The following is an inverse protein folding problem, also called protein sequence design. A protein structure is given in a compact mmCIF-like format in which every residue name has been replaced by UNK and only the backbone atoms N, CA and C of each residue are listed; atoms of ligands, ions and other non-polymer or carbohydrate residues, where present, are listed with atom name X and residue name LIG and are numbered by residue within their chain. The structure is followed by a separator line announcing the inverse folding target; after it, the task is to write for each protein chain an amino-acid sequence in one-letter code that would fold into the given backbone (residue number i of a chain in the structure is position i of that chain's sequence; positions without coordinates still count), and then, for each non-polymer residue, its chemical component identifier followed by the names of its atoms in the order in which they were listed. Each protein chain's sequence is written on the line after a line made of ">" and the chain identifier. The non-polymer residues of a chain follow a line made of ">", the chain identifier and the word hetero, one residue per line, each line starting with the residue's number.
data_IF_767318014485
#
_entry.id   IF_767318014485
#
_cell.length_a   1.000
_cell.length_b   1.000
_cell.length_c   1.000
_cell.angle_alpha   90.00
_cell.angle_beta   90.00
_cell.angle_gamma   90.00
#
_symmetry.space_group_name_H-M   'P 1'
#
loop_
_entity.id
_entity.type
_entity.pdbx_description
1 polymer ?
#
# COMPACT_ATOMS: atom_id res chain seq x y z
N UNK A 1 -6.12 -57.02 -4.42
CA UNK A 1 -6.22 -55.44 -4.85
C UNK A 1 -5.38 -54.47 -3.30
N UNK A 2 -4.49 -54.25 -4.03
CA UNK A 2 -3.68 -53.35 -2.43
C UNK A 2 -4.67 -52.76 -2.73
N UNK A 3 -5.10 -52.18 -1.52
CA UNK A 3 -5.27 -50.52 -0.72
C UNK A 3 -4.21 -49.41 -0.87
N UNK A 4 -4.30 -48.34 -1.48
CA UNK A 4 -3.18 -47.93 -1.39
C UNK A 4 -3.11 -46.67 -0.31
N UNK A 5 -3.18 -46.97 1.14
CA UNK A 5 -3.81 -45.79 2.38
C UNK A 5 -2.46 -44.76 1.70
N UNK A 6 -2.74 -44.01 0.83
CA UNK A 6 -2.33 -42.20 0.23
C UNK A 6 -2.55 -41.44 1.76
N UNK A 7 -1.82 -41.57 2.74
CA UNK A 7 -2.01 -40.45 3.28
C UNK A 7 -2.11 -38.52 2.82
N UNK A 8 -3.21 -38.19 2.62
CA UNK A 8 -3.26 -36.97 2.37
C UNK A 8 -3.65 -35.57 3.34
N UNK A 9 -2.53 -34.81 3.26
CA UNK A 9 -2.16 -33.42 4.36
C UNK A 9 -3.72 -33.00 4.22
N UNK A 10 -3.42 -32.33 5.46
CA UNK A 10 -4.80 -31.60 5.45
C UNK A 10 -4.96 -30.41 5.06
N UNK A 11 -3.56 -29.66 4.42
CA UNK A 11 -3.44 -27.99 4.39
C UNK A 11 -3.71 -28.53 2.79
N UNK A 12 -3.80 -29.31 2.28
CA UNK A 12 -4.03 -29.24 0.46
C UNK A 12 -5.63 -28.82 0.35
N UNK A 13 -6.73 -28.77 1.44
CA UNK A 13 -8.00 -28.61 0.94
C UNK A 13 -8.74 -27.80 2.11
N UNK A 14 -7.10 -26.76 2.39
CA UNK A 14 -7.80 -25.53 3.22
C UNK A 14 -8.27 -24.52 1.50
N UNK A 15 -9.17 -23.64 1.89
CA UNK A 15 -9.59 -22.46 1.09
C UNK A 15 -8.64 -21.31 1.54
N UNK A 16 -8.11 -20.49 0.93
CA UNK A 16 -7.22 -19.60 0.97
C UNK A 16 -8.17 -18.20 1.63
N UNK A 17 -8.97 -18.12 1.55
CA UNK A 17 -10.41 -17.07 1.44
C UNK A 17 -10.43 -17.34 2.95
N UNK A 18 -10.74 -18.38 3.58
CA UNK A 18 -11.59 -18.57 4.85
C UNK A 18 -10.46 -19.11 6.03
N UNK A 19 -9.51 -20.11 5.15
CA UNK A 19 -8.31 -20.25 6.09
C UNK A 19 -8.81 -22.16 6.30
N UNK A 20 -10.79 -21.85 5.86
CA UNK A 20 -11.33 -23.64 6.46
C UNK A 20 -11.09 -24.13 5.60
N UNK A 21 -11.13 -25.69 6.13
CA UNK A 21 -11.60 -26.51 5.30
C UNK A 21 -12.41 -26.50 4.05
N UNK A 22 -12.47 -26.87 2.94
CA UNK A 22 -13.16 -26.28 1.74
C UNK A 22 -14.74 -26.93 2.10
N UNK A 23 -15.85 -25.96 1.95
CA UNK A 23 -17.13 -25.73 2.37
C UNK A 23 -17.86 -25.84 0.83
N UNK A 24 -18.46 -26.96 0.34
CA UNK A 24 -18.61 -26.90 -1.13
C UNK A 24 -17.79 -26.37 -2.41
N UNK A 25 -16.29 -27.12 -2.30
CA UNK A 25 -15.49 -26.82 -2.49
C UNK A 25 -15.73 -26.21 -4.60
N UNK A 26 -15.83 -25.30 -5.24
CA UNK A 26 -15.44 -24.98 -6.77
C UNK A 26 -14.27 -24.95 -7.25
N UNK A 27 -14.17 -25.39 -8.52
CA UNK A 27 -12.64 -25.10 -9.02
C UNK A 27 -12.52 -24.11 -10.15
N UNK A 28 -11.95 -23.06 -9.96
CA UNK A 28 -12.23 -22.39 -11.13
C UNK A 28 -11.51 -22.22 -12.07
N UNK A 29 -11.36 -21.97 -13.27
CA UNK A 29 -10.55 -21.86 -14.35
C UNK A 29 -8.93 -22.46 -14.69
N UNK A 30 -8.53 -21.53 -13.60
CA UNK A 30 -6.73 -21.52 -13.22
C UNK A 30 -6.49 -22.94 -12.45
N UNK A 31 -7.68 -23.32 -12.26
CA UNK A 31 -7.20 -24.67 -11.17
C UNK A 31 -7.06 -24.61 -9.82
N UNK A 32 -7.29 -23.78 -9.07
CA UNK A 32 -7.34 -23.25 -7.43
C UNK A 32 -8.89 -23.61 -7.19
N UNK A 33 -9.30 -24.04 -5.86
CA UNK A 33 -10.21 -24.33 -5.46
C UNK A 33 -10.54 -23.34 -3.90
N UNK A 34 -11.71 -22.73 -3.95
CA UNK A 34 -12.33 -22.64 -2.99
C UNK A 34 -13.60 -22.96 -2.88
N UNK A 35 -14.01 -22.56 -1.51
CA UNK A 35 -15.32 -22.48 -0.98
C UNK A 35 -16.29 -21.69 -1.90
N UNK A 36 -17.70 -22.33 -2.35
CA UNK A 36 -18.07 -21.31 -3.12
C UNK A 36 -18.54 -20.15 -3.14
N UNK A 37 -18.73 -19.42 -1.82
CA UNK A 37 -19.58 -18.34 -1.19
C UNK A 37 -18.11 -17.82 -1.16
N UNK A 38 -16.89 -18.29 -0.43
CA UNK A 38 -15.75 -17.53 -0.61
C UNK A 38 -15.73 -16.86 -1.95
N UNK A 39 -15.59 -17.35 -2.76
CA UNK A 39 -15.00 -17.15 -4.46
C UNK A 39 -16.28 -16.18 -4.78
N UNK A 40 -17.84 -16.19 -4.79
CA UNK A 40 -18.61 -15.81 -4.78
C UNK A 40 -18.36 -14.55 -4.30
N UNK A 41 -18.39 -13.79 -2.26
CA UNK A 41 -18.40 -12.58 -2.20
C UNK A 41 -16.82 -12.03 -2.37
N UNK A 42 -15.83 -13.37 -2.78
CA UNK A 42 -14.72 -12.08 -2.82
C UNK A 42 -14.71 -11.58 -4.88
N UNK A 43 -15.57 -11.53 -5.73
CA UNK A 43 -16.28 -11.66 -6.88
C UNK A 43 -16.87 -10.26 -7.07
N UNK A 44 -18.04 -10.77 -5.87
CA UNK A 44 -18.98 -9.38 -5.65
C UNK A 44 -18.52 -8.12 -5.03
N UNK A 45 -17.22 -8.40 -4.40
CA UNK A 45 -16.83 -7.18 -3.89
C UNK A 45 -15.75 -5.98 -5.52
N UNK A 46 -16.12 -6.59 -6.21
CA UNK A 46 -15.22 -5.61 -7.13
C UNK A 46 -15.93 -6.11 -8.73
N UNK A 47 -17.23 -6.49 -8.62
CA UNK A 47 -18.35 -6.52 -9.90
C UNK A 47 -18.95 -5.87 -10.68
N UNK A 48 -18.25 -4.00 -10.24
CA UNK A 48 -18.60 -2.70 -10.85
C UNK A 48 -17.18 -2.52 -11.77
N UNK A 49 -16.32 -3.71 -11.98
CA UNK A 49 -15.29 -3.23 -12.83
C UNK A 49 -14.65 -4.17 -14.10
N UNK A 50 -16.12 -4.97 -13.63
CA UNK A 50 -16.08 -6.58 -15.28
C UNK A 50 -15.30 -7.05 -15.10
N UNK A 51 -14.06 -7.00 -14.81
CA UNK A 51 -12.59 -8.53 -14.26
C UNK A 51 -12.55 -9.16 -12.81
N UNK A 52 -12.64 -10.44 -13.20
CA UNK A 52 -12.90 -11.36 -12.24
C UNK A 52 -11.37 -11.79 -11.65
N UNK A 53 -10.72 -11.98 -10.61
CA UNK A 53 -9.07 -12.42 -10.73
C UNK A 53 -9.72 -13.62 -9.32
N UNK A 54 -8.31 -14.27 -9.42
CA UNK A 54 -8.10 -15.32 -8.91
C UNK A 54 -7.41 -14.86 -7.49
N UNK A 55 -7.89 -15.29 -6.40
CA UNK A 55 -7.11 -14.66 -5.22
C UNK A 55 -5.79 -15.23 -4.74
N UNK A 56 -5.39 -16.20 -5.53
CA UNK A 56 -4.03 -17.52 -5.49
C UNK A 56 -3.34 -16.74 -6.48
N UNK A 57 -3.37 -17.09 -7.55
CA UNK A 57 -2.65 -16.67 -8.91
C UNK A 57 -2.37 -15.58 -9.64
N UNK A 58 -3.84 -14.89 -8.79
CA UNK A 58 -4.12 -13.21 -10.12
C UNK A 58 -4.33 -13.60 -11.48
N UNK A 59 -4.88 -14.52 -12.04
CA UNK A 59 -5.41 -14.85 -13.19
C UNK A 59 -6.76 -14.05 -13.45
N UNK A 60 -6.82 -13.24 -14.65
CA UNK A 60 -7.86 -12.21 -14.79
C UNK A 60 -9.29 -13.35 -15.71
N UNK A 61 -10.38 -13.34 -15.59
CA UNK A 61 -11.27 -13.22 -16.39
C UNK A 61 -12.23 -12.19 -17.05
N UNK A 62 -12.58 -11.90 -17.60
CA UNK A 62 -13.00 -11.24 -18.36
C UNK A 62 -14.79 -11.51 -18.57
N UNK A 63 -15.26 -12.55 -18.36
CA UNK A 63 -16.46 -12.74 -17.74
C UNK A 63 -16.55 -13.52 -16.62
N UNK A 64 -17.83 -13.81 -15.98
CA UNK A 64 -17.66 -13.74 -14.45
C UNK A 64 -17.37 -15.83 -14.99
N UNK A 65 -16.87 -16.49 -14.01
CA UNK A 65 -16.73 -17.93 -14.28
C UNK A 65 -17.99 -18.37 -13.86
N UNK A 66 -18.71 -19.58 -14.31
CA UNK A 66 -19.50 -20.27 -13.59
C UNK A 66 -19.04 -21.35 -12.42
N UNK A 67 -19.78 -21.08 -11.57
CA UNK A 67 -19.40 -21.23 -10.17
C UNK A 67 -20.38 -22.93 -10.21
N UNK A 68 -19.65 -24.20 -10.29
CA UNK A 68 -20.18 -25.77 -10.15
C UNK A 68 -19.18 -26.12 -8.86
N UNK A 69 -19.59 -26.85 -8.11
CA UNK A 69 -19.31 -27.80 -7.16
C UNK A 69 -18.58 -28.89 -7.70
N UNK A 70 -17.22 -29.10 -6.95
CA UNK A 70 -16.15 -30.28 -7.30
C UNK A 70 -16.56 -31.54 -6.61
N UNK A 71 -17.40 -32.02 -7.15
CA UNK A 71 -17.36 -33.48 -6.43
C UNK A 71 -16.39 -34.41 -6.00
N UNK A 72 -15.34 -34.27 -6.67
CA UNK A 72 -14.06 -35.18 -6.25
C UNK A 72 -13.66 -34.39 -5.07
N UNK A 73 -13.08 -32.75 -4.92
CA UNK A 73 -12.77 -32.27 -3.95
C UNK A 73 -13.80 -32.72 -2.43
N UNK A 74 -14.96 -32.89 -2.95
CA UNK A 74 -16.04 -32.85 -2.26
C UNK A 74 -15.99 -33.86 -1.36
N UNK A 75 -16.20 -34.93 -2.31
CA UNK A 75 -15.77 -36.12 -1.75
C UNK A 75 -14.16 -36.93 -0.75
N UNK A 76 -13.28 -36.42 -1.21
CA UNK A 76 -12.22 -36.28 -0.67
C UNK A 76 -11.90 -35.67 0.92
N UNK A 77 -12.50 -34.39 0.88
CA UNK A 77 -13.03 -33.44 2.20
C UNK A 77 -13.62 -34.24 2.63
N UNK A 78 -14.55 -35.13 2.44
CA UNK A 78 -15.67 -35.49 3.34
C UNK A 78 -14.89 -37.03 4.15
N UNK A 79 -14.30 -37.80 3.27
CA UNK A 79 -13.38 -38.93 3.45
C UNK A 79 -12.29 -38.72 4.25
N UNK A 80 -11.91 -37.28 4.62
CA UNK A 80 -10.92 -36.92 5.78
C UNK A 80 -11.52 -36.52 7.07
N UNK A 81 -12.75 -35.86 7.18
CA UNK A 81 -13.74 -35.92 7.78
C UNK A 81 -13.96 -37.25 8.51
N UNK A 82 -14.44 -38.22 7.75
CA UNK A 82 -15.07 -39.42 8.83
C UNK A 82 -13.84 -40.02 8.82
N UNK A 83 -12.07 -39.98 8.65
CA UNK A 83 -11.20 -41.03 8.53
C UNK A 83 -11.32 -40.26 9.84
N UNK A 84 -11.31 -38.99 10.32
CA UNK A 84 -11.05 -37.92 11.89
C UNK A 84 -11.98 -38.70 12.87
N UNK A 85 -13.29 -38.89 12.58
CA UNK A 85 -14.44 -39.56 12.85
C UNK A 85 -14.36 -41.16 13.80
N UNK A 86 -13.47 -42.02 12.70
CA UNK A 86 -12.92 -42.92 13.33
C UNK A 86 -11.88 -43.01 13.84
N UNK A 87 -11.22 -42.67 14.05
CA UNK A 87 -9.91 -42.23 14.74
C UNK A 87 -10.44 -41.95 16.45
N UNK A 88 -11.58 -41.66 16.88
CA UNK A 88 -12.23 -41.50 18.40
C UNK A 88 -13.20 -42.53 18.76
N UNK A 89 -12.64 -43.80 18.55
CA UNK A 89 -13.37 -45.15 19.04
C UNK A 89 -12.32 -45.36 19.99
N UNK A 90 -12.51 -46.24 21.70
CA UNK A 90 -11.92 -46.45 22.93
C UNK A 90 -10.52 -46.84 22.78
N UNK A 91 -9.43 -46.58 23.07
CA UNK A 91 -8.25 -46.94 23.35
C UNK A 91 -8.20 -48.15 23.97
N UNK A 92 -7.28 -49.03 23.26
CA UNK A 92 -6.23 -50.19 23.37
C UNK A 92 -5.05 -48.82 24.12
N UNK A 93 -4.54 -49.19 25.11
CA UNK A 93 -3.84 -48.32 25.29
C UNK A 93 -2.31 -48.50 24.80
N UNK A 94 -1.64 -48.69 23.77
CA UNK A 94 -0.99 -48.44 22.93
C UNK A 94 0.18 -47.19 22.28
N UNK A 95 1.28 -47.62 22.53
CA UNK A 95 2.10 -46.30 22.69
C UNK A 95 2.21 -45.75 21.11
N UNK A 96 1.23 -44.26 20.82
CA UNK A 96 1.69 -43.50 19.64
C UNK A 96 3.09 -43.44 19.27
N UNK A 97 2.98 -42.75 18.09
CA UNK A 97 4.15 -42.14 17.67
C UNK A 97 4.58 -40.90 18.53
N UNK A 98 5.96 -40.85 19.85
CA UNK A 98 5.86 -39.93 20.91
C UNK A 98 5.45 -40.35 22.28
N UNK A 99 4.77 -41.44 22.14
CA UNK A 99 4.56 -42.13 23.81
C UNK A 99 5.97 -42.70 24.19
N UNK A 100 6.05 -42.57 25.20
CA UNK A 100 7.08 -43.24 26.05
C UNK A 100 6.77 -44.80 26.36
N UNK A 101 7.60 -45.36 25.66
CA UNK A 101 7.31 -47.27 25.87
C UNK A 101 7.44 -47.71 27.05
N UNK A 102 6.99 -48.97 27.41
CA UNK A 102 7.65 -49.20 28.83
C UNK A 102 8.84 -50.57 28.56
N UNK A 103 9.70 -50.20 29.05
CA UNK A 103 10.49 -51.30 28.91
C UNK A 103 10.55 -52.76 29.65
N UNK A 104 9.37 -52.91 30.56
CA UNK A 104 9.13 -54.24 30.66
C UNK A 104 8.22 -55.13 30.00
N UNK A 105 7.82 -54.41 29.21
CA UNK A 105 6.95 -55.30 28.03
C UNK A 105 7.78 -56.00 26.80
N UNK A 106 7.40 -57.45 26.65
CA UNK A 106 7.90 -58.44 26.09
C UNK A 106 6.39 -58.28 24.81
N UNK A 107 7.27 -58.19 23.49
CA UNK A 107 6.57 -57.70 22.58
C UNK A 107 5.84 -56.34 22.13
N UNK A 108 4.79 -56.14 21.90
CA UNK A 108 3.95 -55.00 21.64
C UNK A 108 3.95 -54.22 23.19
N UNK A 109 5.03 -53.24 22.76
CA UNK A 109 5.24 -52.23 24.30
C UNK A 109 4.15 -51.28 24.02
N UNK A 110 3.47 -51.44 25.30
CA UNK A 110 2.38 -50.50 25.69
C UNK A 110 3.21 -49.09 26.51
N UNK A 111 2.29 -47.78 26.57
CA UNK A 111 2.73 -46.73 26.95
C UNK A 111 3.09 -46.70 28.14
N UNK A 112 3.97 -46.28 28.41
CA UNK A 112 4.56 -45.92 29.87
C UNK A 112 3.92 -44.80 30.62
N UNK A 113 3.62 -44.87 31.77
CA UNK A 113 2.55 -43.97 32.62
C UNK A 113 3.52 -43.11 33.71
N UNK A 114 4.60 -43.90 34.57
CA UNK A 114 5.54 -43.70 35.13
C UNK A 114 7.07 -43.81 34.40
N UNK A 115 8.13 -43.70 34.93
CA UNK A 115 9.42 -43.80 34.94
C UNK A 115 10.02 -43.54 36.52
N UNK A 116 10.95 -45.19 36.73
CA UNK A 116 11.36 -44.93 37.73
C UNK A 116 12.50 -44.60 37.78
N UNK A 117 13.25 -43.79 38.88
CA UNK A 117 14.74 -42.93 38.97
C UNK A 117 15.39 -44.61 38.93
N UNK A 118 15.57 -45.05 40.29
CA UNK A 118 16.34 -46.12 40.70
C UNK A 118 16.22 -47.15 40.11
N UNK A 119 15.27 -47.56 39.12
CA UNK A 119 14.96 -48.97 37.74
C UNK A 119 15.58 -48.32 36.44
N UNK A 120 15.56 -46.96 36.46
CA UNK A 120 16.21 -46.49 34.71
C UNK A 120 15.18 -46.67 33.52
N UNK A 121 13.64 -47.17 34.19
CA UNK A 121 12.50 -47.79 33.40
C UNK A 121 11.33 -47.17 33.58
N UNK A 122 10.92 -47.15 32.51
CA UNK A 122 9.35 -46.88 32.03
C UNK A 122 8.61 -47.87 31.89
N UNK A 123 7.80 -47.60 32.76
CA UNK A 123 6.14 -48.62 33.06
C UNK A 123 4.77 -48.27 32.72
N UNK A 124 4.11 -48.77 31.91
CA UNK A 124 2.61 -49.16 31.54
C UNK A 124 2.16 -49.05 33.04
N UNK A 125 0.99 -49.03 33.01
CA UNK A 125 0.13 -49.40 34.71
C UNK A 125 0.00 -50.51 34.51
N UNK A 126 -0.08 -51.24 34.01
CA UNK A 126 0.32 -52.74 34.51
C UNK A 126 1.72 -53.07 35.66
N UNK A 127 2.52 -52.77 34.60
CA UNK A 127 3.59 -53.23 35.13
C UNK A 127 4.26 -52.08 35.92
N UNK A 128 3.82 -50.87 36.24
CA UNK A 128 3.98 -50.11 37.19
C UNK A 128 3.10 -50.64 38.50
N UNK A 129 2.40 -51.33 38.77
CA UNK A 129 1.77 -52.10 39.76
C UNK A 129 2.56 -53.10 40.20
N UNK A 130 2.71 -53.80 39.01
CA UNK A 130 3.74 -54.69 39.55
C UNK A 130 4.83 -54.33 40.21
N UNK A 131 5.56 -53.40 39.93
CA UNK A 131 6.64 -52.54 40.34
C UNK A 131 6.60 -52.13 41.53
N UNK A 132 5.76 -51.62 41.82
CA UNK A 132 5.11 -51.53 43.32
C UNK A 132 4.81 -52.84 44.29
N UNK A 133 4.03 -53.42 43.45
CA UNK A 133 3.77 -54.58 44.25
C UNK A 133 5.32 -55.33 45.07
N UNK A 134 5.96 -55.85 44.13
CA UNK A 134 7.22 -55.90 44.44
C UNK A 134 8.46 -55.80 44.79
N UNK A 135 8.62 -53.85 44.92
CA UNK A 135 9.32 -53.07 46.37
C UNK A 135 8.22 -52.60 47.33
N UNK A 136 7.53 -53.19 47.55
CA UNK A 136 6.57 -52.62 48.58
C UNK A 136 7.52 -52.32 49.89
N UNK A 137 7.72 -51.12 50.25
CA UNK A 137 8.28 -51.55 51.51
C UNK A 137 9.46 -50.48 51.27
N UNK A 138 10.55 -50.52 50.08
CA UNK A 138 11.46 -49.48 49.72
C UNK A 138 10.73 -48.53 48.91
N UNK A 139 11.13 -47.69 49.02
CA UNK A 139 10.47 -45.80 48.06
C UNK A 139 11.74 -45.83 46.98
N UNK A 140 11.07 -46.40 45.84
CA UNK A 140 11.51 -45.69 44.22
C UNK A 140 10.71 -44.37 44.01
N UNK A 141 11.60 -43.60 43.81
CA UNK A 141 11.27 -42.13 43.06
C UNK A 141 10.59 -42.50 41.65
N UNK A 142 9.38 -42.24 41.53
CA UNK A 142 8.45 -42.35 40.04
C UNK A 142 8.34 -41.09 39.70
N UNK A 143 8.13 -40.92 38.59
CA UNK A 143 8.14 -39.27 37.80
C UNK A 143 6.81 -39.80 36.88
N UNK A 144 6.45 -39.01 35.72
CA UNK A 144 5.97 -39.29 34.48
C UNK A 144 6.54 -39.89 33.12
N UNK A 145 5.94 -40.43 33.08
CA UNK A 145 7.03 -41.01 31.74
C UNK A 145 7.78 -40.08 30.86
N UNK A 146 8.80 -40.23 30.90
CA UNK A 146 9.58 -39.38 29.93
C UNK A 146 10.45 -40.09 29.01
N UNK A 147 10.49 -39.80 27.73
CA UNK A 147 12.15 -40.47 26.76
C UNK A 147 13.20 -39.79 26.89
N UNK A 148 13.41 -38.84 28.02
CA UNK A 148 14.73 -38.47 28.38
C UNK A 148 14.87 -38.94 29.35
N UNK A 149 14.61 -39.69 30.04
CA UNK A 149 15.69 -40.44 31.66
C UNK A 149 16.52 -40.55 31.12
N UNK A 150 17.24 -40.91 30.24
CA UNK A 150 18.77 -41.04 30.15
C UNK A 150 19.57 -39.42 30.16
N UNK A 151 18.71 -38.38 29.92
CA UNK A 151 19.56 -37.04 29.71
C UNK A 151 19.42 -37.01 31.41
N UNK A 152 18.78 -37.33 32.11
CA UNK A 152 18.82 -37.04 33.81
C UNK A 152 20.21 -37.61 34.81
N UNK A 153 20.76 -38.37 33.59
CA UNK A 153 21.84 -39.50 35.19
C UNK A 153 23.08 -38.99 33.76
N UNK A 154 24.33 -39.03 34.89
CA UNK A 154 25.13 -39.18 34.60
C UNK A 154 25.99 -39.83 33.79
N UNK A 155 26.92 -39.46 32.39
CA UNK A 155 27.24 -40.48 32.08
C UNK A 155 28.61 -40.94 32.46
N UNK A 156 29.20 -40.44 33.03
CA UNK A 156 30.17 -40.82 34.00
C UNK A 156 30.25 -42.00 35.14
N UNK A 157 28.97 -41.48 35.66
CA UNK A 157 28.94 -42.19 37.30
C UNK A 157 27.90 -42.71 37.53
N UNK A 158 26.37 -42.08 36.19
CA UNK A 158 25.44 -43.19 36.48
C UNK A 158 24.31 -43.22 37.48
N UNK A 159 24.66 -41.43 38.23
CA UNK A 159 24.21 -41.15 39.30
C UNK A 159 23.27 -39.97 38.61
N UNK A 160 22.12 -39.50 39.23
CA UNK A 160 21.19 -38.26 38.98
C UNK A 160 21.47 -37.44 38.74
N UNK A 161 21.29 -36.09 37.81
CA UNK A 161 21.72 -35.13 37.67
C UNK A 161 21.08 -34.04 38.56
N UNK A 162 21.11 -33.96 39.98
CA UNK A 162 20.66 -33.18 40.96
C UNK A 162 20.96 -31.91 41.72
N UNK A 163 22.50 -31.71 41.17
CA UNK A 163 23.07 -30.87 41.36
C UNK A 163 23.10 -29.75 40.06
N UNK A 164 23.43 -28.21 39.76
CA UNK A 164 23.50 -27.44 39.17
C UNK A 164 24.63 -26.64 39.66
N UNK A 165 25.64 -26.97 38.44
CA UNK A 165 26.69 -26.01 38.64
C UNK A 165 26.66 -24.72 37.69
N UNK A 166 26.91 -23.20 38.49
CA UNK A 166 26.33 -22.44 37.76
C UNK A 166 27.72 -21.50 37.21
N UNK A 167 28.77 -22.16 37.49
CA UNK A 167 30.17 -21.98 36.85
C UNK A 167 30.62 -22.33 35.87
N UNK A 168 30.22 -23.43 35.34
CA UNK A 168 30.20 -24.24 34.37
C UNK A 168 29.11 -24.09 33.49
N UNK A 169 27.84 -23.58 33.95
CA UNK A 169 26.22 -23.65 33.63
C UNK A 169 25.65 -25.65 33.14
N UNK A 170 26.07 -26.10 33.65
CA UNK A 170 25.71 -27.56 33.37
C UNK A 170 24.94 -27.97 34.69
N UNK A 171 24.09 -29.37 34.66
CA UNK A 171 23.88 -30.51 35.54
C UNK A 171 24.72 -31.28 35.68
N UNK A 172 24.96 -31.70 37.25
CA UNK A 172 26.35 -32.56 37.43
C UNK A 172 25.18 -33.33 38.57
N UNK A 173 26.09 -34.86 39.16
CA UNK A 173 25.59 -35.47 40.03
C UNK A 173 26.71 -35.30 41.41
N UNK A 174 26.08 -36.14 42.60
CA UNK A 174 26.77 -35.87 43.95
C UNK A 174 28.30 -36.42 43.15
N UNK A 175 28.67 -37.05 42.81
CA UNK A 175 30.11 -37.35 42.53
C UNK A 175 31.06 -36.55 41.81
N UNK A 176 30.22 -35.80 40.73
CA UNK A 176 30.87 -34.95 40.45
C UNK A 176 31.56 -33.22 41.06
N UNK A 177 30.14 -33.15 42.20
CA UNK A 177 30.32 -32.23 42.55
C UNK A 177 31.66 -32.49 43.97
N UNK A 178 31.83 -33.69 44.33
CA UNK A 178 33.14 -34.01 45.37
C UNK A 178 34.19 -34.14 44.46
N UNK A 179 34.26 -34.47 43.07
CA UNK A 179 35.61 -34.60 42.52
C UNK A 179 35.87 -33.58 41.64
N UNK A 180 35.87 -32.88 40.75
CA UNK A 180 36.20 -32.14 39.55
C UNK A 180 35.53 -30.56 40.28
N UNK A 181 34.12 -30.34 40.41
CA UNK A 181 33.16 -29.24 41.11
C UNK A 181 33.49 -28.68 42.45
N UNK A 182 34.05 -29.51 42.92
CA UNK A 182 34.75 -29.20 44.62
C UNK A 182 34.59 -27.56 44.91
N UNK A 183 34.98 -26.63 43.97
CA UNK A 183 34.68 -24.95 44.17
C UNK A 183 34.48 -24.58 43.63
N UNK A 184 33.34 -24.98 42.63
CA UNK A 184 32.55 -24.30 41.35
C UNK A 184 31.17 -24.01 42.50
N UNK A 185 29.88 -22.95 42.06
CA UNK A 185 29.26 -22.00 42.43
C UNK A 185 28.08 -22.98 42.52
N UNK A 186 27.73 -24.03 43.14
CA UNK A 186 26.43 -25.35 43.17
C UNK A 186 25.12 -25.50 43.40
N UNK A 187 24.12 -25.41 42.93
CA UNK A 187 22.84 -25.52 43.90
C UNK A 187 21.94 -26.46 43.61
N UNK A 188 20.74 -26.74 44.29
CA UNK A 188 20.23 -27.78 43.67
C UNK A 188 19.66 -27.63 42.56
N UNK A 189 19.44 -28.65 41.80
CA UNK A 189 18.62 -28.35 40.00
C UNK A 189 16.93 -27.51 40.49
N UNK A 190 16.79 -27.54 41.35
CA UNK A 190 14.88 -28.14 41.72
C UNK A 190 14.96 -26.55 41.98
N UNK A 191 16.41 -25.66 42.93
CA UNK A 191 16.62 -23.87 43.58
C UNK A 191 17.08 -23.51 41.95
N UNK A 192 17.77 -23.95 40.71
CA UNK A 192 17.89 -23.06 39.72
C UNK A 192 17.47 -22.72 38.99
N UNK A 193 16.75 -23.96 39.09
CA UNK A 193 15.37 -23.64 37.83
C UNK A 193 14.37 -23.23 38.78
N UNK A 194 13.67 -22.74 39.82
CA UNK A 194 12.74 -22.15 40.14
C UNK A 194 13.40 -20.62 40.24
N UNK A 195 14.55 -20.18 39.81
CA UNK A 195 15.22 -19.20 40.44
C UNK A 195 15.30 -18.85 38.75
N UNK A 196 15.64 -19.62 37.31
CA UNK A 196 15.79 -19.30 36.14
C UNK A 196 14.08 -19.15 35.32
N UNK A 197 13.36 -19.58 36.34
CA UNK A 197 11.89 -20.19 35.55
C UNK A 197 11.19 -18.41 36.29
N UNK A 198 11.26 -17.79 37.29
CA UNK A 198 11.09 -16.55 37.40
C UNK A 198 11.20 -15.58 36.76
N UNK A 199 13.01 -15.94 36.01
CA UNK A 199 13.40 -14.81 35.15
C UNK A 199 12.85 -14.79 33.91
N UNK A 200 12.25 -15.90 33.06
CA UNK A 200 11.98 -16.23 32.16
C UNK A 200 10.33 -15.56 32.31
N UNK A 201 9.42 -16.37 33.02
CA UNK A 201 8.39 -15.33 33.40
C UNK A 201 8.49 -13.85 33.55
N UNK A 202 9.49 -13.33 33.60
CA UNK A 202 9.85 -11.40 33.28
C UNK A 202 10.03 -11.06 32.72
N UNK A 203 10.10 -12.17 31.56
CA UNK A 203 11.30 -11.58 30.42
C UNK A 203 9.76 -11.71 29.32
N UNK A 204 9.14 -12.78 29.67
CA UNK A 204 7.31 -13.05 29.00
C UNK A 204 6.67 -11.94 29.07
N UNK A 205 6.46 -11.58 30.61
CA UNK A 205 5.93 -10.40 30.91
C UNK A 205 6.32 -9.33 30.20
N UNK A 206 7.74 -8.98 29.79
CA UNK A 206 8.06 -7.90 29.31
C UNK A 206 7.50 -7.90 28.21
N UNK A 207 7.82 -8.88 27.09
CA UNK A 207 7.81 -9.12 25.94
C UNK A 207 6.17 -9.13 25.95
N UNK A 208 5.33 -9.65 26.46
CA UNK A 208 3.28 -9.34 26.09
C UNK A 208 3.18 -8.01 26.36
N UNK A 209 4.13 -6.96 26.99
CA UNK A 209 3.77 -5.81 27.45
C UNK A 209 4.68 -5.05 26.37
N UNK A 210 5.18 -5.32 25.34
CA UNK A 210 5.82 -5.00 24.41
C UNK A 210 4.99 -4.94 23.01
N UNK A 211 4.95 -6.20 22.87
CA UNK A 211 3.69 -6.87 21.84
C UNK A 211 2.01 -5.56 21.91
N UNK A 212 1.92 -5.48 22.94
CA UNK A 212 0.33 -4.97 23.22
C UNK A 212 0.77 -3.38 22.86
N UNK A 213 2.24 -2.42 23.34
CA UNK A 213 2.84 -1.13 23.19
C UNK A 213 2.74 -1.31 21.56
N UNK A 214 3.16 -2.21 20.63
CA UNK A 214 3.09 -2.06 19.36
C UNK A 214 2.64 -2.21 18.82
N UNK A 215 1.13 -3.00 18.95
CA UNK A 215 -0.10 -3.42 18.44
C UNK A 215 -0.73 -1.81 18.23
N UNK A 216 -0.63 -1.24 19.58
CA UNK A 216 -1.72 0.49 20.08
C UNK A 216 -0.76 0.81 18.57
N UNK A 217 0.78 1.57 18.99
CA UNK A 217 1.32 2.23 17.57
C UNK A 217 0.69 1.74 16.34
N UNK A 218 0.63 0.37 16.02
CA UNK A 218 0.20 -0.06 14.82
C UNK A 218 -1.30 0.67 14.79
N UNK A 219 -1.70 0.43 15.46
CA UNK A 219 -3.50 1.40 15.07
C UNK A 219 -3.21 2.84 15.06
N UNK A 220 -2.71 3.58 15.63
CA UNK A 220 -2.58 4.58 15.93
C UNK A 220 -1.93 4.92 14.65
N UNK A 221 -0.66 4.30 14.16
CA UNK A 221 -0.39 5.07 12.57
C UNK A 221 -1.34 4.48 11.22
N UNK A 222 -2.01 3.31 11.51
CA UNK A 222 -3.30 3.54 10.66
C UNK A 222 -4.39 4.43 10.49
N UNK A 223 -4.37 4.66 11.65
CA UNK A 223 -5.72 5.72 11.91
C UNK A 223 -4.69 7.31 11.24
N UNK A 224 -3.74 7.53 11.82
CA UNK A 224 -3.31 8.82 10.68
C UNK A 224 -2.73 8.77 9.54
N UNK A 225 -2.03 7.75 9.18
CA UNK A 225 -2.71 7.13 7.41
C UNK A 225 -3.63 7.32 6.83
N UNK A 226 -4.71 7.08 6.95
CA UNK A 226 -6.53 7.10 6.47
C UNK A 226 -6.61 8.42 6.90
N UNK A 227 -6.16 9.10 7.68
CA UNK A 227 -6.89 10.65 7.85
C UNK A 227 -5.81 11.76 7.18
N UNK A 228 -4.49 11.19 7.00
CA UNK A 228 -3.92 11.60 5.90
C UNK A 228 -4.49 11.70 4.48
N UNK A 229 -4.63 10.50 4.05
CA UNK A 229 -5.34 9.68 2.95
C UNK A 229 -6.21 10.87 2.23
N UNK A 230 -7.73 10.85 3.93
CA UNK A 230 -8.79 11.28 3.58
C UNK A 230 -8.07 12.90 3.19
N UNK A 231 -7.60 13.89 3.64
CA UNK A 231 -6.93 15.05 3.74
C UNK A 231 -6.85 15.19 2.65
N UNK A 232 -5.66 14.61 2.31
CA UNK A 232 -5.52 15.22 0.44
C UNK A 232 -6.30 14.72 -0.40
N UNK A 233 -7.05 14.14 -0.65
CA UNK A 233 -7.94 13.70 -1.14
C UNK A 233 -9.36 15.19 -1.32
N UNK A 234 -9.65 15.61 -0.33
CA UNK A 234 -10.57 16.30 -0.06
C UNK A 234 -9.65 17.99 -0.29
N UNK A 235 -8.20 18.14 -0.09
CA UNK A 235 -7.41 18.97 -0.97
C UNK A 235 -7.49 19.15 -2.43
N UNK A 236 -7.76 18.07 -3.00
CA UNK A 236 -7.87 17.76 -4.19
C UNK A 236 -9.10 17.96 -4.64
N UNK A 237 -10.43 17.41 -4.17
CA UNK A 237 -11.36 17.86 -4.59
C UNK A 237 -11.95 19.35 -4.42
N UNK A 238 -11.26 20.02 -3.27
CA UNK A 238 -11.36 21.67 -3.29
C UNK A 238 -10.95 22.25 -4.20
N UNK A 239 -9.26 21.77 -4.39
CA UNK A 239 -9.07 22.43 -5.82
C UNK A 239 -9.44 22.67 -6.85
N UNK A 240 -9.65 21.18 -7.15
CA UNK A 240 -11.02 21.12 -8.69
C UNK A 240 -12.00 21.80 -8.46
N UNK A 241 -12.64 22.35 -7.15
CA UNK A 241 -13.97 23.47 -7.12
C UNK A 241 -13.66 24.77 -7.90
N UNK A 242 -12.13 24.80 -6.88
CA UNK A 242 -11.91 26.43 -6.94
C UNK A 242 -11.20 26.46 -8.55
N UNK A 243 -10.86 25.28 -9.30
CA UNK A 243 -10.48 25.78 -10.46
C UNK A 243 -11.60 25.93 -11.47
N UNK A 244 -12.86 25.20 -10.83
CA UNK A 244 -13.46 25.09 -11.92
C UNK A 244 -14.13 26.56 -11.57
N UNK A 245 -14.01 27.34 -10.69
CA UNK A 245 -14.98 28.60 -11.03
C UNK A 245 -14.29 29.48 -11.18
N UNK A 246 -12.70 29.57 -11.14
CA UNK A 246 -11.97 30.54 -12.02
C UNK A 246 -11.90 30.16 -13.53
N UNK A 247 -12.63 28.81 -14.32
CA UNK A 247 -12.54 28.91 -15.69
C UNK A 247 -13.90 29.29 -16.23
N UNK A 248 -14.85 29.97 -15.09
CA UNK A 248 -16.30 30.05 -15.19
C UNK A 248 -16.13 31.70 -15.29
N UNK A 249 -15.42 32.06 -14.49
CA UNK A 249 -15.20 33.78 -14.23
C UNK A 249 -14.52 33.81 -15.82
N UNK A 250 -13.49 33.31 -16.17
CA UNK A 250 -12.42 33.37 -17.50
C UNK A 250 -13.50 33.40 -18.23
N UNK A 251 -14.49 32.25 -18.42
CA UNK A 251 -15.51 32.26 -19.61
C UNK A 251 -16.25 33.08 -19.80
N UNK A 252 -16.55 34.06 -18.88
CA UNK A 252 -17.97 35.24 -18.07
C UNK A 252 -16.82 36.27 -18.74
N UNK A 253 -15.75 36.22 -18.49
CA UNK A 253 -15.19 37.47 -18.93
C UNK A 253 -14.86 37.10 -20.95
N UNK A 254 -14.27 36.25 -20.87
CA UNK A 254 -14.09 35.98 -22.37
C UNK A 254 -15.52 36.71 -23.12
N UNK A 255 -16.73 36.10 -22.73
CA UNK A 255 -18.07 36.24 -23.66
C UNK A 255 -18.66 38.04 -23.57
N UNK A 256 -17.90 38.44 -22.33
CA UNK A 256 -18.26 39.96 -22.19
C UNK A 256 -16.51 40.87 -23.38
N UNK A 257 -15.74 40.63 -23.12
CA UNK A 257 -15.10 40.71 -24.40
C UNK A 257 -14.94 40.52 -25.67
N UNK A 258 -15.80 39.45 -26.24
CA UNK A 258 -16.91 39.09 -27.63
C UNK A 258 -17.52 40.06 -27.74
N UNK A 259 -18.91 40.63 -26.18
CA UNK A 259 -20.19 41.22 -26.80
C UNK A 259 -20.04 42.85 -26.85
N UNK A 260 -18.49 43.29 -26.39
CA UNK A 260 -17.96 44.57 -26.52
C UNK A 260 -17.75 44.63 -28.24
N UNK A 261 -16.91 43.71 -28.33
CA UNK A 261 -16.27 43.74 -30.11
C UNK A 261 -17.25 43.77 -30.97
N UNK A 262 -18.42 43.08 -30.90
CA UNK A 262 -19.73 42.99 -31.86
C UNK A 262 -20.62 44.29 -31.54
N UNK A 263 -20.76 44.63 -30.31
CA UNK A 263 -21.16 46.45 -29.88
C UNK A 263 -20.98 47.01 -31.06
N UNK A 264 -19.10 47.43 -30.83
CA UNK A 264 -18.75 48.33 -31.33
C UNK A 264 -18.88 48.46 -33.20
N UNK A 265 -18.76 47.07 -33.42
CA UNK A 265 -18.96 46.35 -34.47
C UNK A 265 -20.29 47.11 -35.30
N UNK A 266 -21.13 46.57 -34.99
CA UNK A 266 -22.63 46.83 -34.93
C UNK A 266 -23.29 48.24 -35.30
N UNK A 267 -22.47 49.16 -34.65
CA UNK A 267 -22.58 50.31 -33.86
C UNK A 267 -21.75 51.31 -35.46
N UNK A 268 -20.57 50.53 -35.10
CA UNK A 268 -19.75 51.33 -36.63
C UNK A 268 -20.23 51.38 -37.55
N UNK A 269 -20.52 50.12 -38.36
CA UNK A 269 -21.49 49.19 -39.72
C UNK A 269 -22.77 50.33 -39.79
N UNK A 270 -23.67 50.64 -38.59
CA UNK A 270 -25.00 51.31 -38.91
C UNK A 270 -24.87 52.63 -39.15
N UNK A 271 -23.79 53.35 -38.25
CA UNK A 271 -22.92 54.48 -38.69
C UNK A 271 -22.41 54.66 -40.25
N UNK A 272 -22.07 54.13 -40.69
CA UNK A 272 -21.39 53.79 -41.88
C UNK A 272 -23.11 53.78 -42.56
N UNK A 273 -23.58 52.52 -42.81
CA UNK A 273 -24.80 52.48 -43.72
C UNK A 273 -25.54 53.75 -43.76
N UNK A 274 -25.69 54.44 -42.91
CA UNK A 274 -26.69 56.04 -42.54
C UNK A 274 -25.60 56.59 -43.61
N UNK A 275 -24.56 57.12 -43.42
CA UNK A 275 -23.48 57.67 -43.88
C UNK A 275 -23.80 57.43 -45.63
N UNK A 276 -24.08 56.18 -46.03
CA UNK A 276 -23.99 55.26 -47.46
C UNK A 276 -25.02 55.67 -47.89
N UNK A 277 -26.09 55.57 -47.36
CA UNK A 277 -28.13 55.89 -48.09
C UNK A 277 -28.20 57.37 -48.15
N UNK A 278 -27.54 58.07 -47.51
CA UNK A 278 -27.72 59.88 -47.42
C UNK A 278 -26.99 60.26 -48.77
N UNK A 279 -25.12 59.61 -48.93
CA UNK A 279 -24.64 59.99 -50.35
C UNK A 279 -25.70 59.32 -51.30
N UNK A 280 -25.76 58.27 -51.46
CA UNK A 280 -26.65 57.50 -52.59
C UNK A 280 -27.59 58.72 -53.14
N UNK A 281 -28.72 59.04 -51.86
CA UNK A 281 -29.55 60.11 -52.07
C UNK A 281 -29.07 61.24 -52.66
N UNK A 282 -28.41 61.97 -52.28
CA UNK A 282 -27.73 63.17 -53.07
C UNK A 282 -26.80 62.97 -54.42
N UNK A 283 -26.30 61.93 -54.53
CA UNK A 283 -25.96 61.19 -55.70
C UNK A 283 -26.84 61.24 -56.54
N UNK A 284 -28.34 60.85 -56.75
CA UNK A 284 -29.21 60.57 -57.42
C UNK A 284 -29.71 61.97 -57.50
N UNK A 285 -30.33 62.82 -56.64
CA UNK A 285 -31.02 64.10 -56.48
C UNK A 285 -29.85 64.94 -57.59
N UNK A 286 -28.31 64.75 -57.52
CA UNK A 286 -27.35 65.39 -58.59
C UNK A 286 -27.77 65.22 -59.95
N UNK A 287 -27.95 63.91 -59.76
CA UNK A 287 -27.97 63.14 -61.62
C UNK A 287 -29.51 64.02 -62.17
N UNK A 288 -30.48 64.18 -60.93
CA UNK A 288 -31.50 64.33 -61.77
C UNK A 288 -31.71 66.25 -61.92
N UNK A 289 -30.69 66.97 -61.13
CA UNK A 289 -30.61 68.26 -61.42
C UNK A 289 -29.68 68.56 -62.81
N UNK A 290 -29.00 67.31 -62.87
CA UNK A 290 -28.00 67.32 -64.45
C UNK A 290 -28.63 67.25 -65.47
N UNK A 291 -29.92 66.18 -65.26
CA UNK A 291 -30.73 65.94 -66.26
C UNK A 291 -32.02 67.03 -66.75
N UNK A 292 -31.97 67.68 -65.48
CA UNK A 292 -32.92 68.82 -65.67
C UNK A 292 -32.14 69.97 -66.70
N UNK A 293 -31.04 70.49 -66.19
CA UNK A 293 -29.65 71.09 -66.30
C UNK A 293 -29.61 71.04 -68.36
N UNK A 294 -29.19 69.84 -68.49
CA UNK A 294 -28.99 69.58 -69.73
C UNK A 294 -30.19 69.44 -70.53
N UNK A 295 -31.48 69.40 -70.33
CA UNK A 295 -32.92 69.62 -71.04
C UNK A 295 -33.07 71.20 -70.91
N UNK A 296 -32.81 71.77 -69.87
CA UNK A 296 -32.80 73.36 -70.07
C UNK A 296 -31.70 74.00 -70.88
N UNK A 297 -30.56 73.29 -71.43
CA UNK A 297 -29.85 73.97 -72.50
C UNK A 297 -29.93 73.45 -73.80
N UNK A 298 -30.84 72.65 -73.88
CA UNK A 298 -31.49 72.03 -75.17
C UNK A 298 -32.75 72.60 -75.67
N UNK A 299 -32.99 73.48 -75.17
CA UNK A 299 -34.49 74.35 -75.03
C UNK A 299 -34.31 75.58 -76.45
N UNK A 300 -34.72 75.27 -77.25
CA UNK A 300 -34.88 76.30 -78.13
C UNK A 300 -35.37 77.83 -77.78
N UNK A 301 -36.32 77.77 -76.53
CA UNK A 301 -36.87 79.13 -76.15
C UNK A 301 -36.32 79.89 -75.27
N UNK A 302 -35.45 80.65 -76.27
CA UNK A 302 -34.27 81.48 -75.03
C UNK A 302 -34.98 82.36 -73.73
N UNK A 303 -36.51 82.64 -73.82
CA UNK A 303 -37.22 83.37 -72.48
C UNK A 303 -37.88 82.70 -71.15
N UNK A 304 -37.83 80.83 -72.07
CA UNK A 304 -37.99 79.96 -71.04
C UNK A 304 -36.71 79.76 -70.48
N UNK A 305 -35.43 79.70 -71.00
CA UNK A 305 -34.10 79.52 -70.67
C UNK A 305 -33.91 80.38 -69.48
N UNK A 306 -33.95 81.35 -69.55
CA UNK A 306 -33.52 82.80 -69.16
C UNK A 306 -34.74 82.77 -67.57
N UNK A 307 -35.71 82.40 -67.56
CA UNK A 307 -36.85 82.59 -66.58
C UNK A 307 -36.20 81.39 -65.78
N UNK A 308 -35.64 80.11 -66.19
CA UNK A 308 -35.77 78.90 -65.65
C UNK A 308 -34.72 78.80 -65.11
N UNK A 309 -33.82 79.27 -65.82
CA UNK A 309 -32.06 79.67 -64.69
C UNK A 309 -32.32 80.26 -63.59
N UNK A 310 -32.64 81.39 -63.29
CA UNK A 310 -33.14 82.63 -61.92
C UNK A 310 -33.70 81.31 -61.49
N UNK A 311 -34.66 79.86 -61.60
CA UNK A 311 -34.77 79.65 -60.38
C UNK A 311 -34.24 78.39 -60.07
N UNK A 312 -33.17 77.89 -60.80
CA UNK A 312 -32.07 76.56 -60.30
C UNK A 312 -31.58 76.78 -59.72
N UNK A 313 -31.51 76.48 -58.31
CA UNK A 313 -30.36 76.63 -57.27
C UNK A 313 -29.46 75.42 -57.72
N UNK A 314 -28.34 75.91 -57.87
CA UNK A 314 -27.14 75.34 -58.15
C UNK A 314 -25.85 75.07 -56.68
N UNK A 315 -26.46 75.16 -55.50
CA UNK A 315 -25.75 75.23 -54.54
C UNK A 315 -26.09 73.53 -54.20
N UNK A 316 -24.81 72.96 -54.46
CA UNK A 316 -24.71 71.11 -54.12
C UNK A 316 -24.07 71.44 -52.66
N UNK A 317 -23.97 70.61 -51.32
CA UNK A 317 -23.31 70.54 -50.69
C UNK A 317 -22.08 70.13 -50.79
N UNK A 318 -20.72 70.66 -50.34
CA UNK A 318 -19.46 70.09 -50.56
C UNK A 318 -18.94 69.84 -49.19
N UNK A 319 -19.71 69.06 -48.07
CA UNK A 319 -19.18 68.59 -46.95
C UNK A 319 -19.09 67.55 -47.32
N UNK A 320 -17.39 67.14 -47.57
CA UNK A 320 -16.83 65.58 -47.43
C UNK A 320 -16.92 65.02 -45.96
N UNK A 321 -17.02 64.01 -46.30
CA UNK A 321 -16.49 62.85 -45.08
C UNK A 321 -15.46 62.46 -44.86
N UNK A 322 -14.62 62.48 -44.06
CA UNK A 322 -13.22 61.57 -43.91
C UNK A 322 -13.69 59.88 -43.41
N UNK A 323 -13.00 59.27 -44.39
CA UNK A 323 -13.07 57.93 -44.08
C UNK A 323 -11.67 57.50 -43.44
N UNK A 324 -11.84 57.01 -41.90
CA UNK A 324 -10.74 56.38 -41.35
C UNK A 324 -9.71 55.73 -41.94
N UNK A 325 -8.58 55.54 -42.32
CA UNK A 325 -8.16 54.59 -42.89
C UNK A 325 -7.75 53.21 -42.32
N UNK A 326 -7.76 53.38 -40.50
CA UNK A 326 -7.48 52.14 -40.02
C UNK A 326 -8.52 52.04 -38.99
N UNK A 327 -9.54 50.91 -39.38
CA UNK A 327 -10.92 50.59 -38.62
C UNK A 327 -10.03 49.58 -38.00
N UNK A 328 -9.59 48.75 -37.24
CA UNK A 328 -8.43 47.54 -36.49
C UNK A 328 -8.24 47.60 -35.49
N UNK A 329 -9.05 46.03 -34.79
CA UNK A 329 -9.42 46.12 -33.58
C UNK A 329 -7.77 45.39 -33.19
N UNK A 330 -6.92 45.66 -34.21
CA UNK A 330 -5.51 45.19 -33.34
C UNK A 330 -5.12 45.17 -32.15
N UNK A 331 -5.06 46.30 -31.27
CA UNK A 331 -4.82 47.03 -30.10
C UNK A 331 -5.61 46.01 -28.92
N UNK A 332 -7.31 45.72 -29.28
CA UNK A 332 -7.65 44.86 -28.52
C UNK A 332 -7.36 43.92 -28.24
N UNK A 333 -6.86 42.82 -29.93
CA UNK A 333 -6.27 41.99 -29.66
C UNK A 333 -4.35 41.78 -28.51
N UNK A 334 -3.86 43.02 -29.29
CA UNK A 334 -2.30 43.22 -28.27
C UNK A 334 -2.85 43.00 -26.37
N UNK A 335 -3.86 43.59 -26.21
CA UNK A 335 -4.70 43.83 -24.70
C UNK A 335 -4.93 42.56 -23.95
N UNK A 336 -5.53 41.53 -25.39
CA UNK A 336 -5.72 40.26 -24.69
C UNK A 336 -4.45 39.51 -24.63
N UNK A 337 -3.58 39.50 -25.59
CA UNK A 337 -2.03 38.65 -25.59
C UNK A 337 -1.91 39.08 -23.95
N UNK A 338 -1.50 40.82 -23.73
CA UNK A 338 -1.02 40.95 -22.16
C UNK A 338 -1.61 40.59 -21.42
N UNK A 339 -3.10 40.28 -21.00
CA UNK A 339 -3.71 39.67 -20.11
C UNK A 339 -3.41 38.70 -20.08
N UNK A 340 -3.15 37.74 -21.40
CA UNK A 340 -2.67 36.21 -20.96
C UNK A 340 -1.67 36.14 -20.31
N UNK A 341 -0.43 37.13 -20.69
CA UNK A 341 0.68 36.68 -20.00
C UNK A 341 1.06 37.23 -18.61
N UNK A 342 0.27 38.11 -18.46
CA UNK A 342 0.09 38.46 -17.26
C UNK A 342 -0.51 37.40 -16.33
N UNK A 343 -1.49 36.18 -16.63
CA UNK A 343 -2.20 35.26 -16.53
C UNK A 343 -1.45 34.39 -15.86
N UNK A 344 -0.47 34.05 -16.89
CA UNK A 344 0.34 32.86 -17.19
C UNK A 344 1.20 32.74 -16.24
N UNK A 345 2.21 34.22 -15.89
CA UNK A 345 3.03 34.67 -15.40
C UNK A 345 3.00 33.85 -13.85
N UNK A 346 1.26 34.72 -13.39
CA UNK A 346 0.64 34.96 -11.88
C UNK A 346 0.77 33.20 -11.59
N UNK A 347 -0.03 32.38 -12.64
CA UNK A 347 -0.01 31.33 -12.56
C UNK A 347 1.04 29.98 -12.32
N UNK A 348 2.21 30.50 -12.94
CA UNK A 348 3.58 29.29 -12.65
C UNK A 348 4.00 29.84 -11.36
N UNK A 349 4.29 31.46 -10.85
CA UNK A 349 4.62 31.10 -9.64
C UNK A 349 3.39 31.12 -8.63
N UNK A 350 2.80 30.93 -8.36
CA UNK A 350 1.72 30.33 -7.87
C UNK A 350 2.02 29.02 -7.07
N UNK A 351 1.83 28.14 -8.56
CA UNK A 351 1.90 26.78 -8.96
C UNK A 351 3.13 26.19 -8.36
N UNK A 352 4.28 26.92 -8.51
CA UNK A 352 5.43 26.56 -7.62
C UNK A 352 5.63 26.99 -5.77
N UNK A 353 4.84 28.09 -5.63
CA UNK A 353 4.59 27.92 -4.01
C UNK A 353 3.24 26.86 -3.37
N UNK A 354 2.47 26.48 -4.42
CA UNK A 354 1.63 25.14 -3.76
C UNK A 354 2.49 23.65 -3.91
N UNK A 355 3.33 23.57 -4.76
CA UNK A 355 4.10 22.64 -5.20
C UNK A 355 5.11 22.59 -4.04
N UNK A 356 5.48 23.52 -3.70
CA UNK A 356 6.66 23.71 -2.50
C UNK A 356 5.99 23.18 -1.28
N UNK A 357 4.34 24.01 -0.96
CA UNK A 357 3.94 23.17 0.25
C UNK A 357 3.45 21.85 0.16
N UNK A 358 3.41 21.44 -0.65
CA UNK A 358 2.84 19.89 -0.72
C UNK A 358 3.70 19.11 -0.90
N UNK A 359 5.08 19.33 -1.09
CA UNK A 359 6.49 18.84 -0.54
C UNK A 359 6.57 18.29 0.47
N UNK A 360 6.35 19.80 1.19
CA UNK A 360 6.47 19.91 2.62
C UNK A 360 5.85 19.12 3.75
N UNK A 361 4.81 18.67 3.61
CA UNK A 361 4.09 17.64 3.93
C UNK A 361 4.34 15.90 4.20
N UNK A 362 4.65 15.82 5.75
CA UNK A 362 5.24 14.13 5.76
C UNK A 362 4.54 13.88 6.79
N UNK A 363 3.90 12.35 6.38
CA UNK A 363 3.17 11.86 7.43
C UNK A 363 4.16 11.27 8.49
N UNK A 364 5.34 10.91 8.22
CA UNK A 364 6.24 10.12 9.07
C UNK A 364 7.43 10.82 8.86
N UNK A 365 7.90 11.95 10.13
CA UNK A 365 9.10 12.01 10.80
C UNK A 365 10.27 11.36 10.87
N UNK A 366 11.19 11.21 10.30
CA UNK A 366 12.10 10.27 10.64
C UNK A 366 12.36 10.20 11.86
N UNK A 367 12.78 9.58 12.87
CA UNK A 367 12.69 9.15 13.98
C UNK A 367 13.85 10.44 14.51
N UNK A 368 13.17 11.39 15.09
CA UNK A 368 14.13 12.51 15.55
C UNK A 368 15.25 11.21 16.60
N UNK A 369 16.59 10.91 16.90
CA UNK A 369 16.79 10.15 17.34
C UNK A 369 16.75 10.80 18.50
N UNK A 370 16.35 10.54 20.07
CA UNK A 370 15.79 11.31 20.77
C UNK A 370 16.79 11.09 21.81
N UNK A 371 18.15 10.84 21.46
CA UNK A 371 19.12 11.04 22.34
C UNK A 371 20.69 10.44 21.64
N UNK A 372 21.38 11.41 21.72
CA UNK A 372 22.95 11.13 20.92
C UNK A 372 23.44 9.89 20.99
N UNK A 373 23.19 9.04 22.04
CA UNK A 373 23.64 7.48 22.24
C UNK A 373 22.69 6.41 21.42
N UNK A 374 21.23 6.80 20.81
CA UNK A 374 20.68 5.92 19.76
C UNK A 374 21.23 6.58 18.24
N UNK A 375 21.38 7.41 18.09
CA UNK A 375 22.04 7.92 17.07
C UNK A 375 23.61 7.19 16.38
N UNK A 376 24.16 7.30 17.73
CA UNK A 376 25.96 7.10 17.68
C UNK A 376 25.70 5.55 17.38
N UNK A 377 24.56 5.02 17.69
CA UNK A 377 24.67 2.83 17.41
C UNK A 377 24.56 3.09 16.15
N UNK A 378 24.28 4.05 15.26
CA UNK A 378 24.61 3.60 13.98
C UNK A 378 25.63 4.03 12.86
N UNK A 379 26.58 4.73 13.86
CA UNK A 379 28.23 5.56 13.70
C UNK A 379 29.09 4.25 13.37
N UNK A 380 29.59 4.23 11.90
CA UNK A 380 30.80 3.55 11.44
C UNK A 380 31.72 4.07 11.10
N UNK A 381 33.27 3.82 11.40
CA UNK A 381 34.04 4.32 11.21
C UNK A 381 34.13 3.90 9.40
N UNK A 382 34.19 4.71 8.67
CA UNK A 382 33.66 4.39 7.11
C UNK A 382 35.99 4.00 6.86
N UNK A 383 36.32 2.85 6.36
CA UNK A 383 37.25 2.87 5.70
C UNK A 383 36.96 2.24 4.13
N UNK A 384 38.47 3.00 3.12
CA UNK A 384 37.97 2.61 2.31
C UNK A 384 38.65 0.92 1.80
N UNK A 385 38.29 0.67 0.94
CA UNK A 385 38.16 -0.67 0.57
C UNK A 385 39.98 -0.57 -0.50
N UNK A 386 40.45 -1.11 0.26
CA UNK A 386 42.14 -1.07 -0.53
C UNK A 386 42.40 -1.45 -2.26
N UNK A 387 40.96 -2.63 -2.12
CA UNK A 387 41.01 -3.01 -3.91
C UNK A 387 40.40 -2.19 -4.78
N UNK A 388 40.22 -0.81 -4.28
CA UNK A 388 39.68 -0.10 -4.97
C UNK A 388 39.91 1.20 -5.46
N UNK A 389 41.29 1.46 -4.90
CA UNK A 389 41.91 2.39 -4.69
C UNK A 389 43.06 2.45 -6.02
N UNK A 390 42.42 4.15 -6.59
CA UNK A 390 43.30 4.17 -8.36
C UNK A 390 45.09 4.05 -7.60
N UNK A 391 46.05 3.95 -8.75
CA UNK A 391 46.96 4.34 -7.84
C UNK A 391 47.98 5.19 -8.15
N UNK A 392 47.01 6.53 -7.73
CA UNK A 392 47.59 7.60 -8.20
C UNK A 392 47.34 8.87 -6.43
N UNK A 393 46.52 7.14 -5.55
CA UNK A 393 45.57 7.55 -4.59
C UNK A 393 46.54 6.44 -3.19
N UNK A 394 47.05 7.66 -2.41
CA UNK A 394 48.07 6.74 -1.06
C UNK A 394 47.08 7.23 -0.17
N UNK A 395 46.61 5.93 0.79
CA UNK A 395 45.58 5.99 2.51
C UNK A 395 46.32 5.74 3.20
N UNK A 396 46.23 6.85 4.06
CA UNK A 396 46.74 6.87 5.61
C UNK A 396 45.91 6.43 6.44
N UNK A 397 46.68 6.65 8.05
CA UNK A 397 45.47 6.88 8.84
C UNK A 397 44.24 5.73 8.82
N UNK A 398 44.91 4.13 8.90
CA UNK A 398 44.37 3.38 8.58
C UNK A 398 42.96 3.13 7.59
N UNK A 399 43.27 3.12 6.48
CA UNK A 399 42.33 3.63 5.24
C UNK A 399 41.31 4.49 5.48
N UNK A 400 41.49 5.79 6.40
CA UNK A 400 40.32 6.63 6.45
C UNK A 400 40.93 8.16 5.72
N UNK A 401 41.77 8.49 5.29
CA UNK A 401 42.74 9.55 4.87
C UNK A 401 43.05 8.63 3.28
N UNK A 402 42.52 10.19 2.24
CA UNK A 402 43.24 9.87 0.88
C UNK A 402 44.74 10.81 0.96
N UNK A 403 45.67 10.72 0.55
CA UNK A 403 46.30 11.95 -0.41
C UNK A 403 46.69 11.87 -1.54
N UNK A 404 46.67 12.40 -2.44
CA UNK A 404 47.09 12.11 -4.31
C UNK A 404 48.51 12.94 -4.24
N UNK A 405 49.23 11.45 -4.58
CA UNK A 405 50.71 11.46 -4.99
C UNK A 405 50.73 12.67 -6.49
N UNK A 406 51.25 13.66 -6.40
CA UNK A 406 51.07 14.60 -7.45
C UNK A 406 52.60 13.81 -8.56
N UNK A 407 51.86 13.56 -9.61
CA UNK A 407 53.17 13.13 -10.57
C UNK A 407 53.87 14.21 -11.12
N UNK A 408 55.43 14.27 -11.11
CA UNK A 408 55.93 14.85 -11.24
C UNK A 408 56.52 15.22 -12.74
#
# INVERSE_FOLDING_TARGET
>A
MAEANISVDQDQFLCSVCLDLLKDPVTIPCGHSYCMSCISVYWDQEDWKGIYRCPQCRNTFTTRPVLGKNVVIAEMVEKLKKTRLQAAAPAVHHAGSGDVQCDSCTGFKQRAVKSCLECRSSYCQTHLEQHESLFRGKKHNLMDATGRLQEMICPRHDKMLEIYCRTDQCCICILCLVDEHKNHDTVSTAAERKQKQRHFEETQRKILKLIQQREKDLQELRKAVRSHKSSAQTAVEDSERIFTELIRSIEKRRSEVKQLIRDQERAAVSRAEEQLERLKKEIDDLKRKDTELKQLSETPDHVHFLQSLSSVSLSGSTDGFTVSSHPSFHDVVKSISQLRDKLQQFCSEETDKISGRVKSIQLILSPAYQTRKEFLQYSHLLTLDLNSVHNLLHLSEGNTVITVTKIR
#
